data_IF_525701845201
#
_entry.id   IF_525701845201
#
_cell.length_a   1.000
_cell.length_b   1.000
_cell.length_c   1.000
_cell.angle_alpha   90.00
_cell.angle_beta   90.00
_cell.angle_gamma   90.00
#
_symmetry.space_group_name_H-M   'P 1'
#
loop_
_entity.id
_entity.type
_entity.pdbx_description
1 polymer ?
#
# COMPACT_ATOMS: atom_id res chain seq x y z
N UNK A 1 5.13 53.65 -19.42
CA UNK A 1 4.11 54.23 -18.62
C UNK A 1 2.81 54.06 -19.79
N UNK A 2 1.64 52.90 -19.08
CA UNK A 2 1.28 53.14 -18.11
C UNK A 2 0.82 51.75 -17.34
N UNK A 3 1.62 51.76 -16.00
CA UNK A 3 0.93 50.26 -15.36
C UNK A 3 -0.07 50.67 -14.50
N UNK A 4 -1.33 49.43 -15.09
CA UNK A 4 -2.44 50.06 -14.06
C UNK A 4 -2.17 49.59 -12.86
N UNK A 5 -2.27 50.45 -11.92
CA UNK A 5 -2.16 49.92 -10.81
C UNK A 5 -2.77 48.95 -9.55
N UNK A 6 -4.25 48.79 -10.63
CA UNK A 6 -5.54 48.26 -9.85
C UNK A 6 -5.98 46.77 -10.18
N UNK A 7 -5.27 46.38 -10.58
CA UNK A 7 -4.84 44.75 -10.87
C UNK A 7 -3.62 43.53 -9.95
N UNK A 8 -4.69 43.24 -8.64
CA UNK A 8 -3.43 42.58 -8.20
C UNK A 8 -3.67 41.01 -8.22
N UNK A 9 -4.44 40.56 -9.58
CA UNK A 9 -4.49 38.95 -9.71
C UNK A 9 -3.36 39.00 -11.28
N UNK A 10 -3.51 39.64 -12.26
CA UNK A 10 -2.77 39.50 -13.48
C UNK A 10 -3.54 37.99 -14.44
N UNK A 11 -4.34 38.84 -14.28
CA UNK A 11 -5.61 37.69 -15.46
C UNK A 11 -5.58 38.19 -16.75
N UNK A 12 -4.48 38.32 -17.75
CA UNK A 12 -4.62 39.40 -18.71
C UNK A 12 -6.07 38.68 -19.42
N UNK A 13 -6.95 39.51 -19.85
CA UNK A 13 -7.96 39.20 -20.73
C UNK A 13 -8.11 39.05 -22.20
N UNK A 14 -6.65 37.95 -22.61
CA UNK A 14 -6.73 37.09 -23.62
C UNK A 14 -8.07 36.56 -24.32
N UNK A 15 -9.23 36.03 -23.40
CA UNK A 15 -9.72 35.19 -24.03
C UNK A 15 -11.13 35.96 -24.39
N UNK A 16 -10.97 37.05 -24.20
CA UNK A 16 -12.64 37.78 -24.54
C UNK A 16 -12.45 38.18 -26.23
N UNK A 17 -11.67 38.12 -26.93
CA UNK A 17 -11.44 38.80 -28.25
C UNK A 17 -12.24 37.51 -29.43
N UNK A 18 -11.96 35.82 -28.92
CA UNK A 18 -12.16 35.22 -29.70
C UNK A 18 -13.84 34.22 -29.33
N UNK A 19 -14.43 34.83 -28.35
CA UNK A 19 -15.41 34.16 -28.28
C UNK A 19 -16.81 34.92 -29.10
N UNK A 20 -17.73 33.52 -29.97
CA UNK A 20 -18.64 33.68 -30.64
C UNK A 20 -19.85 34.61 -29.65
N UNK A 21 -20.08 36.02 -30.12
CA UNK A 21 -21.41 36.49 -29.61
C UNK A 21 -22.76 35.53 -29.91
N UNK A 22 -23.21 35.48 -28.81
CA UNK A 22 -25.29 34.85 -28.82
C UNK A 22 -26.26 36.08 -29.44
N UNK A 23 -26.82 35.93 -30.38
CA UNK A 23 -27.72 36.47 -30.92
C UNK A 23 -29.61 36.69 -29.82
N UNK A 24 -29.58 37.49 -29.90
CA UNK A 24 -31.25 37.75 -29.05
C UNK A 24 -32.56 36.83 -30.51
N UNK A 25 -32.46 36.86 -31.36
CA UNK A 25 -33.28 36.43 -31.89
C UNK A 25 -32.66 35.47 -33.65
N UNK A 26 -33.18 33.76 -33.38
CA UNK A 26 -32.97 33.03 -34.72
C UNK A 26 -32.77 33.96 -35.98
N UNK A 27 -31.21 33.79 -36.47
CA UNK A 27 -30.94 34.03 -37.55
C UNK A 27 -30.64 32.72 -38.98
N UNK A 28 -30.42 33.08 -40.11
CA UNK A 28 -29.93 32.06 -41.05
C UNK A 28 -28.69 32.23 -40.45
N UNK A 29 -28.22 30.77 -40.12
CA UNK A 29 -27.44 30.08 -39.51
C UNK A 29 -26.96 29.68 -38.13
N UNK A 30 -27.74 30.99 -37.39
CA UNK A 30 -27.59 30.93 -35.45
C UNK A 30 -29.04 30.25 -35.48
N UNK A 31 -29.01 29.02 -35.40
CA UNK A 31 -30.37 28.44 -35.11
C UNK A 31 -30.35 27.64 -33.30
N UNK A 32 -29.34 27.22 -32.77
CA UNK A 32 -28.99 26.54 -32.09
C UNK A 32 -29.11 27.28 -30.59
N UNK A 33 -30.46 27.14 -29.83
CA UNK A 33 -30.75 27.82 -28.77
C UNK A 33 -30.31 27.58 -27.32
N UNK A 34 -29.46 28.56 -26.87
CA UNK A 34 -28.43 28.54 -25.81
C UNK A 34 -29.00 29.33 -24.66
N UNK A 35 -29.06 29.00 -23.29
CA UNK A 35 -29.78 29.31 -22.13
C UNK A 35 -28.07 30.16 -21.68
N UNK A 36 -28.09 31.55 -20.99
CA UNK A 36 -27.11 31.87 -20.37
C UNK A 36 -27.27 31.15 -18.74
N UNK A 37 -26.63 30.47 -17.97
CA UNK A 37 -26.76 29.86 -16.85
C UNK A 37 -26.49 30.79 -15.76
N UNK A 38 -26.25 32.54 -16.08
CA UNK A 38 -26.45 33.67 -15.25
C UNK A 38 -27.75 34.44 -15.10
N UNK A 39 -28.33 34.80 -16.05
CA UNK A 39 -29.78 35.67 -16.64
C UNK A 39 -30.36 34.86 -17.27
N UNK A 40 -30.36 33.89 -17.41
CA UNK A 40 -31.35 32.56 -18.05
C UNK A 40 -31.99 33.26 -19.52
N UNK A 41 -30.95 33.94 -19.77
CA UNK A 41 -31.43 35.11 -21.19
C UNK A 41 -31.22 33.85 -21.99
N UNK A 42 -32.24 33.35 -23.40
CA UNK A 42 -32.46 32.80 -24.00
C UNK A 42 -31.50 33.64 -25.22
N UNK A 43 -30.13 32.72 -25.99
CA UNK A 43 -28.99 33.44 -26.86
C UNK A 43 -29.42 32.09 -28.35
N UNK A 44 -28.87 32.75 -29.40
CA UNK A 44 -29.38 31.78 -30.77
C UNK A 44 -27.36 32.05 -31.23
N UNK A 45 -26.91 30.04 -31.27
CA UNK A 45 -25.97 30.60 -31.48
C UNK A 45 -25.45 29.45 -33.15
N UNK A 46 -24.04 29.65 -33.92
CA UNK A 46 -24.08 28.36 -34.81
C UNK A 46 -23.80 26.87 -34.50
N UNK A 47 -24.51 26.29 -35.00
CA UNK A 47 -23.80 24.95 -34.77
C UNK A 47 -22.38 24.57 -34.16
N UNK A 48 -21.12 25.53 -34.55
CA UNK A 48 -20.32 25.22 -35.02
C UNK A 48 -19.58 25.75 -33.82
N UNK A 49 -20.51 26.69 -32.75
CA UNK A 49 -19.98 27.03 -31.60
C UNK A 49 -20.54 26.12 -30.34
N UNK A 50 -20.92 25.53 -30.42
CA UNK A 50 -21.46 24.35 -29.54
C UNK A 50 -20.01 23.67 -28.64
N UNK A 51 -19.82 23.48 -27.65
CA UNK A 51 -18.58 23.60 -26.89
C UNK A 51 -17.33 24.51 -27.20
N UNK A 52 -17.84 25.47 -27.31
CA UNK A 52 -16.81 26.92 -27.30
C UNK A 52 -17.15 28.10 -26.90
N UNK A 53 -16.38 28.54 -26.00
CA UNK A 53 -16.70 29.99 -25.50
C UNK A 53 -17.50 30.95 -25.84
N UNK A 54 -18.98 31.38 -25.47
CA UNK A 54 -19.82 32.02 -26.36
C UNK A 54 -20.71 33.15 -25.14
N UNK A 55 -20.29 34.28 -26.04
CA UNK A 55 -20.70 35.21 -25.33
C UNK A 55 -22.12 35.48 -25.32
N UNK A 56 -22.60 36.13 -24.13
CA UNK A 56 -24.24 36.34 -23.56
C UNK A 56 -24.70 37.32 -24.58
N UNK A 57 -26.16 36.69 -24.86
CA UNK A 57 -26.74 37.85 -25.55
C UNK A 57 -27.22 39.42 -24.92
N UNK A 58 -27.00 39.43 -23.34
CA UNK A 58 -27.52 40.14 -22.50
C UNK A 58 -26.17 41.09 -22.13
N UNK A 59 -26.24 42.39 -22.74
CA UNK A 59 -24.87 43.07 -22.54
C UNK A 59 -24.93 43.53 -20.68
N UNK A 60 -26.05 43.93 -20.51
CA UNK A 60 -26.36 43.69 -18.75
C UNK A 60 -25.77 42.61 -18.02
N UNK A 61 -25.15 41.18 -18.36
CA UNK A 61 -25.04 39.75 -18.00
C UNK A 61 -23.47 40.21 -16.95
N UNK A 62 -23.21 39.73 -15.84
CA UNK A 62 -21.84 40.26 -15.41
C UNK A 62 -21.03 38.72 -15.86
N UNK A 63 -22.08 37.58 -16.38
CA UNK A 63 -20.73 36.61 -17.38
C UNK A 63 -20.80 36.86 -18.86
N UNK A 64 -19.65 37.45 -18.73
CA UNK A 64 -19.66 37.87 -20.69
C UNK A 64 -19.75 36.48 -21.36
N UNK A 65 -18.59 35.86 -21.12
CA UNK A 65 -18.26 34.27 -21.70
C UNK A 65 -18.84 32.92 -20.42
N UNK A 66 -19.48 32.15 -21.48
CA UNK A 66 -19.72 30.71 -21.10
C UNK A 66 -19.75 29.85 -22.30
N UNK A 67 -19.11 28.38 -22.10
CA UNK A 67 -19.68 27.18 -22.87
C UNK A 67 -20.56 26.72 -23.30
N UNK A 68 -20.89 26.98 -24.13
CA UNK A 68 -22.15 26.31 -24.89
C UNK A 68 -22.39 24.80 -25.09
N UNK A 69 -23.86 24.08 -24.30
CA UNK A 69 -23.33 22.52 -23.66
C UNK A 69 -24.81 22.43 -25.20
N UNK A 70 -24.63 21.00 -26.03
CA UNK A 70 -25.56 20.76 -26.42
C UNK A 70 -26.58 20.13 -26.38
N UNK A 71 -28.21 20.65 -26.07
CA UNK A 71 -28.83 20.25 -25.45
C UNK A 71 -29.25 18.55 -25.63
N UNK A 72 -29.11 18.35 -26.64
CA UNK A 72 -29.43 16.38 -27.09
C UNK A 72 -28.35 15.74 -26.50
N UNK A 73 -27.49 16.16 -25.31
CA UNK A 73 -26.19 15.85 -24.42
C UNK A 73 -27.06 15.64 -23.10
N UNK A 74 -28.39 16.15 -22.92
CA UNK A 74 -28.76 16.38 -21.53
C UNK A 74 -30.34 15.63 -21.20
N UNK A 75 -29.93 14.18 -21.59
CA UNK A 75 -30.53 12.72 -20.96
C UNK A 75 -29.83 11.39 -21.32
N UNK A 76 -28.66 11.12 -20.56
CA UNK A 76 -28.15 9.39 -20.63
C UNK A 76 -28.20 9.80 -18.75
N UNK A 77 -29.42 9.83 -18.25
CA UNK A 77 -29.72 9.43 -17.04
C UNK A 77 -28.91 8.07 -17.23
N UNK A 78 -28.13 7.52 -16.17
CA UNK A 78 -28.03 5.94 -16.01
C UNK A 78 -28.91 5.49 -15.91
N UNK A 79 -29.68 4.68 -16.16
CA UNK A 79 -30.48 4.01 -15.90
C UNK A 79 -29.69 2.52 -14.95
N UNK A 80 -30.30 2.14 -14.15
CA UNK A 80 -29.43 0.46 -13.05
C UNK A 80 -29.23 -0.45 -14.20
N UNK A 81 -28.05 -1.09 -14.23
CA UNK A 81 -28.08 -2.29 -15.17
C UNK A 81 -29.04 -2.96 -14.97
N UNK A 82 -29.99 -3.78 -15.32
CA UNK A 82 -30.83 -5.19 -15.27
C UNK A 82 -29.62 -6.26 -15.68
N UNK A 83 -29.41 -7.01 -14.88
CA UNK A 83 -28.68 -8.70 -14.63
C UNK A 83 -28.95 -9.16 -15.86
N UNK A 84 -30.01 -8.86 -17.23
CA UNK A 84 -30.27 -9.63 -18.04
C UNK A 84 -29.36 -9.32 -19.44
N UNK A 85 -28.31 -7.97 -19.03
CA UNK A 85 -27.42 -7.45 -20.31
C UNK A 85 -26.25 -8.37 -19.86
N UNK A 86 -25.63 -8.60 -19.01
CA UNK A 86 -24.82 -9.30 -18.75
C UNK A 86 -24.93 -10.45 -18.76
N UNK A 87 -25.70 -11.27 -19.65
CA UNK A 87 -25.99 -12.65 -19.73
C UNK A 87 -25.93 -12.76 -21.37
N UNK A 88 -26.54 -11.78 -21.71
CA UNK A 88 -26.10 -11.52 -23.08
C UNK A 88 -24.50 -11.07 -23.74
N UNK A 89 -24.17 -10.48 -22.83
CA UNK A 89 -22.52 -10.28 -23.20
C UNK A 89 -21.70 -11.19 -22.62
N UNK A 90 -22.12 -12.57 -21.76
CA UNK A 90 -21.24 -13.62 -21.42
C UNK A 90 -21.44 -14.06 -22.19
N UNK A 91 -22.71 -14.39 -23.00
CA UNK A 91 -23.24 -15.36 -24.18
C UNK A 91 -22.28 -15.13 -25.50
N UNK A 92 -22.29 -13.60 -25.74
CA UNK A 92 -21.47 -13.43 -26.95
C UNK A 92 -19.95 -13.35 -26.76
N UNK A 93 -19.76 -13.81 -25.36
CA UNK A 93 -17.86 -14.07 -25.24
C UNK A 93 -17.71 -15.03 -25.48
N UNK A 94 -18.86 -16.04 -24.94
CA UNK A 94 -19.09 -17.65 -24.81
C UNK A 94 -18.96 -17.98 -26.25
N UNK A 95 -19.65 -17.59 -27.33
CA UNK A 95 -19.67 -17.97 -28.73
C UNK A 95 -18.56 -17.52 -29.54
N UNK A 96 -18.09 -16.60 -28.92
CA UNK A 96 -16.61 -15.87 -29.85
C UNK A 96 -15.64 -17.05 -29.10
N UNK A 97 -15.50 -17.87 -27.87
CA UNK A 97 -14.47 -18.55 -27.55
C UNK A 97 -14.60 -20.11 -28.27
N UNK A 98 -15.79 -20.51 -28.89
CA UNK A 98 -15.70 -21.45 -29.34
C UNK A 98 -14.96 -22.02 -30.50
N UNK A 99 -14.04 -23.47 -30.13
CA UNK A 99 -13.56 -23.80 -30.94
C UNK A 99 -13.91 -24.06 -32.27
N UNK A 100 -13.01 -23.29 -33.03
CA UNK A 100 -13.11 -23.64 -34.65
C UNK A 100 -13.83 -24.76 -35.17
N UNK A 101 -14.93 -25.28 -35.25
CA UNK A 101 -15.46 -26.81 -36.05
C UNK A 101 -14.64 -27.17 -37.35
N UNK A 102 -13.73 -28.57 -37.02
CA UNK A 102 -13.28 -28.75 -37.82
C UNK A 102 -13.82 -29.73 -38.62
N UNK A 103 -13.69 -29.74 -39.84
CA UNK A 103 -14.83 -30.57 -40.94
C UNK A 103 -14.64 -32.00 -40.53
N UNK A 104 -16.48 -32.71 -40.67
CA UNK A 104 -16.16 -33.76 -40.10
C UNK A 104 -15.58 -35.02 -41.23
N UNK A 105 -16.00 -34.74 -42.36
CA UNK A 105 -14.82 -35.40 -43.15
C UNK A 105 -13.37 -36.09 -42.87
N UNK A 106 -13.02 -35.55 -42.08
CA UNK A 106 -10.83 -35.70 -41.80
C UNK A 106 -11.05 -36.73 -40.45
N UNK A 107 -12.09 -36.87 -40.31
CA UNK A 107 -12.21 -37.52 -38.50
C UNK A 107 -12.88 -39.30 -38.91
N UNK A 108 -13.98 -39.43 -40.20
CA UNK A 108 -14.21 -40.23 -40.92
C UNK A 108 -13.00 -41.18 -42.10
N UNK A 109 -12.29 -40.51 -41.97
CA UNK A 109 -11.01 -40.74 -43.33
C UNK A 109 -9.90 -41.80 -42.54
N UNK A 110 -9.52 -40.70 -41.48
CA UNK A 110 -8.67 -41.63 -40.33
C UNK A 110 -9.05 -43.02 -39.43
N UNK A 111 -10.37 -42.81 -38.82
CA UNK A 111 -10.73 -43.79 -38.31
C UNK A 111 -11.63 -44.61 -39.32
N UNK A 112 -11.52 -44.71 -40.04
CA UNK A 112 -12.06 -46.18 -41.42
C UNK A 112 -11.10 -46.67 -41.81
N UNK A 113 -9.75 -46.17 -41.76
CA UNK A 113 -8.52 -46.78 -42.25
C UNK A 113 -8.01 -47.27 -41.10
N UNK A 114 -7.92 -47.25 -39.75
CA UNK A 114 -7.16 -47.85 -39.13
C UNK A 114 -8.34 -49.12 -38.48
N UNK A 115 -9.85 -48.70 -38.47
CA UNK A 115 -10.84 -49.97 -38.99
C UNK A 115 -10.68 -50.95 -39.40
N UNK A 116 -10.49 -50.97 -41.08
CA UNK A 116 -9.90 -51.72 -42.09
C UNK A 116 -8.61 -52.60 -41.89
N UNK A 117 -7.58 -52.01 -41.55
CA UNK A 117 -6.64 -52.48 -40.76
C UNK A 117 -6.64 -53.25 -40.12
N UNK A 118 -7.20 -53.11 -38.81
CA UNK A 118 -7.56 -54.31 -38.02
C UNK A 118 -8.25 -54.94 -38.36
N UNK A 119 -9.02 -54.74 -39.35
CA UNK A 119 -10.37 -56.17 -40.01
C UNK A 119 -9.26 -57.00 -40.53
N UNK A 120 -8.46 -56.51 -41.74
CA UNK A 120 -7.81 -57.58 -42.34
C UNK A 120 -6.76 -58.18 -41.88
N UNK A 121 -6.36 -57.78 -40.81
CA UNK A 121 -5.59 -58.54 -39.74
C UNK A 121 -6.05 -59.34 -38.56
N UNK A 122 -6.73 -58.94 -38.13
CA UNK A 122 -7.66 -60.07 -37.30
C UNK A 122 -8.59 -61.23 -38.08
N UNK A 123 -8.78 -61.35 -39.16
CA UNK A 123 -9.98 -61.99 -39.78
C UNK A 123 -8.96 -63.31 -40.06
N UNK A 124 -7.67 -63.28 -40.46
CA UNK A 124 -7.07 -64.32 -40.81
C UNK A 124 -6.27 -64.66 -39.70
N UNK A 125 -5.99 -64.20 -38.50
CA UNK A 125 -5.98 -64.53 -37.15
C UNK A 125 -6.51 -65.41 -36.43
N UNK A 126 -8.49 -65.42 -36.71
CA UNK A 126 -8.85 -65.74 -36.04
C UNK A 126 -9.26 -67.12 -36.83
N UNK A 127 -8.85 -66.98 -37.74
CA UNK A 127 -9.36 -68.49 -38.80
C UNK A 127 -8.34 -69.83 -38.92
N UNK A 128 -7.19 -69.56 -37.75
CA UNK A 128 -6.12 -70.89 -37.86
C UNK A 128 -7.65 -71.41 -36.67
N UNK A 129 -7.65 -72.89 -36.87
CA UNK A 129 -7.82 -73.80 -35.96
C UNK A 129 -6.85 -73.41 -34.90
N UNK A 130 -6.87 -73.11 -33.16
CA UNK A 130 -5.78 -73.35 -32.93
C UNK A 130 -5.45 -74.70 -32.01
N UNK A 131 -4.02 -74.96 -32.21
CA UNK A 131 -3.63 -76.63 -31.10
C UNK A 131 -4.37 -75.71 -30.10
N UNK A 132 -5.16 -77.51 -29.72
CA UNK A 132 -5.85 -77.33 -28.41
C UNK A 132 -5.09 -78.00 -27.38
N UNK A 133 -3.53 -77.86 -27.20
CA UNK A 133 -2.84 -78.51 -26.72
C UNK A 133 -1.93 -78.20 -25.66
N UNK A 134 -2.61 -76.97 -25.37
CA UNK A 134 -2.44 -75.90 -23.90
C UNK A 134 -3.63 -75.53 -23.32
N UNK A 135 -4.54 -76.07 -23.69
CA UNK A 135 -5.67 -75.38 -22.89
C UNK A 135 -6.27 -76.46 -21.34
N UNK A 136 -5.88 -77.28 -21.17
CA UNK A 136 -5.68 -78.04 -20.05
C UNK A 136 -4.56 -77.25 -18.90
N UNK A 137 -4.03 -76.65 -18.56
CA UNK A 137 -3.24 -76.52 -17.37
C UNK A 137 -4.36 -74.80 -16.95
N UNK A 138 -4.64 -74.81 -16.05
CA UNK A 138 -4.88 -73.84 -15.49
C UNK A 138 -4.30 -72.37 -15.83
N UNK A 139 -4.21 -70.87 -15.83
CA UNK A 139 -3.40 -70.22 -15.80
C UNK A 139 -4.05 -69.09 -14.76
N UNK A 140 -3.44 -69.31 -14.12
CA UNK A 140 -3.10 -68.38 -12.91
C UNK A 140 -3.80 -67.33 -13.16
N UNK A 141 -4.75 -66.22 -12.37
CA UNK A 141 -5.24 -64.99 -13.18
C UNK A 141 -4.71 -63.95 -11.85
N UNK A 142 -4.29 -64.99 -10.76
CA UNK A 142 -4.21 -64.10 -9.42
C UNK A 142 -3.47 -62.30 -9.51
N UNK A 143 -2.19 -62.48 -10.67
CA UNK A 143 -1.41 -61.31 -11.22
C UNK A 143 -2.23 -60.08 -11.75
N UNK A 144 -3.79 -60.56 -12.22
CA UNK A 144 -4.31 -59.70 -12.97
C UNK A 144 -5.43 -59.10 -11.74
N UNK A 145 -5.73 -59.69 -10.71
CA UNK A 145 -6.42 -59.03 -9.87
C UNK A 145 -5.51 -58.32 -9.01
N UNK A 146 -4.38 -58.68 -8.44
CA UNK A 146 -3.52 -57.84 -7.63
C UNK A 146 -3.10 -56.51 -8.33
N UNK A 147 -3.15 -56.61 -9.53
CA UNK A 147 -2.50 -55.63 -10.79
C UNK A 147 -4.18 -54.03 -10.79
N UNK A 148 -5.40 -55.06 -10.82
CA UNK A 148 -6.30 -54.03 -10.47
C UNK A 148 -7.06 -53.37 -8.94
N UNK A 149 -6.55 -53.97 -8.23
CA UNK A 149 -6.68 -54.14 -7.08
C UNK A 149 -5.46 -52.97 -6.42
N UNK A 150 -4.57 -52.77 -6.88
CA UNK A 150 -3.08 -51.92 -7.09
C UNK A 150 -4.03 -50.74 -7.71
N UNK A 151 -4.24 -50.68 -8.70
CA UNK A 151 -4.91 -49.73 -9.61
C UNK A 151 -5.77 -48.94 -8.84
N UNK A 152 -7.13 -49.73 -8.40
CA UNK A 152 -8.13 -49.15 -7.77
C UNK A 152 -7.64 -48.76 -6.27
N UNK A 153 -6.96 -48.88 -5.53
CA UNK A 153 -6.10 -48.43 -4.06
C UNK A 153 -5.48 -47.34 -4.60
N UNK A 154 -4.51 -46.97 -5.54
CA UNK A 154 -3.76 -45.94 -5.98
C UNK A 154 -4.55 -44.83 -6.32
N UNK A 155 -6.26 -44.72 -7.00
CA UNK A 155 -7.05 -44.30 -7.41
C UNK A 155 -7.80 -44.07 -6.27
N UNK A 156 -8.11 -44.84 -4.82
CA UNK A 156 -9.01 -44.68 -3.96
C UNK A 156 -7.67 -43.68 -3.10
N UNK A 157 -6.51 -43.76 -2.59
CA UNK A 157 -5.30 -43.03 -2.15
C UNK A 157 -5.08 -41.83 -2.63
N UNK A 158 -5.49 -41.01 -4.10
CA UNK A 158 -5.32 -40.18 -4.71
C UNK A 158 -6.80 -39.17 -4.41
N UNK A 159 -7.95 -40.06 -4.37
CA UNK A 159 -9.39 -39.36 -4.34
C UNK A 159 -9.09 -39.22 -2.72
N UNK A 160 -8.36 -39.87 -1.66
CA UNK A 160 -8.69 -39.57 -0.17
C UNK A 160 -7.66 -38.61 -0.26
N UNK A 161 -6.53 -38.19 -0.56
CA UNK A 161 -5.63 -37.40 -0.54
C UNK A 161 -6.22 -35.73 -1.03
N UNK A 162 -7.45 -36.09 -2.46
CA UNK A 162 -7.89 -34.95 -2.66
C UNK A 162 -9.10 -34.33 -1.69
N UNK A 163 -9.46 -35.20 -1.18
CA UNK A 163 -10.16 -35.11 -0.15
C UNK A 163 -10.50 -34.52 1.50
N UNK A 164 -8.66 -34.94 1.52
CA UNK A 164 -7.77 -33.97 2.41
C UNK A 164 -7.26 -33.09 2.50
N UNK A 165 -7.22 -32.81 1.21
CA UNK A 165 -6.55 -31.22 0.82
C UNK A 165 -7.73 -30.48 0.72
N UNK A 166 -8.92 -31.03 0.18
CA UNK A 166 -10.44 -30.18 0.24
C UNK A 166 -10.51 -29.69 1.89
N UNK A 167 -10.48 -30.51 2.96
CA UNK A 167 -10.73 -30.77 4.10
C UNK A 167 -9.74 -29.68 4.81
N UNK A 168 -8.48 -29.70 4.42
CA UNK A 168 -7.19 -28.67 5.18
C UNK A 168 -7.52 -27.22 4.39
N UNK A 169 -7.88 -27.27 3.23
CA UNK A 169 -8.49 -26.53 2.50
C UNK A 169 -9.82 -25.15 3.45
N UNK A 170 -10.61 -26.38 4.05
CA UNK A 170 -12.20 -25.84 4.71
C UNK A 170 -11.94 -25.66 5.76
N UNK A 171 -10.64 -25.97 6.22
CA UNK A 171 -10.42 -25.71 7.84
C UNK A 171 -10.16 -23.68 7.66
N UNK A 172 -10.60 -23.29 8.22
CA UNK A 172 -10.58 -21.34 8.46
C UNK A 172 -9.18 -21.40 8.97
N UNK A 173 -8.18 -21.11 7.73
CA UNK A 173 -7.13 -20.42 8.93
C UNK A 173 -7.49 -19.18 8.73
N UNK A 174 -6.82 -19.05 9.95
CA UNK A 174 -6.88 -16.95 10.55
C UNK A 174 -6.72 -15.94 9.03
N UNK A 175 -5.75 -16.65 7.96
CA UNK A 175 -5.96 -15.33 6.99
C UNK A 175 -7.35 -15.43 6.27
N UNK A 176 -8.24 -16.47 5.71
CA UNK A 176 -9.30 -16.50 5.26
C UNK A 176 -10.78 -15.77 6.19
N UNK A 177 -10.25 -15.97 7.49
CA UNK A 177 -11.62 -15.46 8.28
C UNK A 177 -11.29 -14.05 8.43
N UNK A 178 -9.64 -13.74 8.27
CA UNK A 178 -9.54 -12.35 8.38
C UNK A 178 -9.87 -11.58 6.90
N UNK A 179 -9.59 -12.25 5.88
CA UNK A 179 -10.13 -11.71 4.51
C UNK A 179 -11.44 -11.67 4.55
N UNK A 180 -12.20 -12.35 5.03
CA UNK A 180 -13.72 -12.69 5.32
C UNK A 180 -14.49 -11.46 5.86
N UNK A 181 -13.63 -11.20 7.22
CA UNK A 181 -13.86 -9.87 7.86
C UNK A 181 -13.51 -8.50 6.84
N UNK A 182 -12.80 -8.50 5.84
CA UNK A 182 -11.70 -7.34 5.50
C UNK A 182 -13.17 -7.16 3.97
N UNK A 183 -13.72 -8.12 3.66
CA UNK A 183 -14.76 -8.15 2.89
C UNK A 183 -15.56 -6.89 3.19
N UNK A 184 -16.63 -7.43 4.55
CA UNK A 184 -17.34 -7.21 5.39
C UNK A 184 -17.08 -5.51 5.20
N UNK A 185 -15.91 -5.04 6.01
CA UNK A 185 -15.31 -3.88 6.32
C UNK A 185 -15.20 -3.49 5.06
N UNK A 186 -15.15 -3.33 3.93
CA UNK A 186 -14.87 -3.29 3.22
C UNK A 186 -16.38 -2.26 2.15
N UNK A 187 -17.25 -3.34 2.47
CA UNK A 187 -19.04 -2.78 2.15
C UNK A 187 -19.31 -2.00 3.10
N UNK A 188 -18.67 -2.28 4.59
CA UNK A 188 -19.01 -1.17 5.69
C UNK A 188 -18.50 0.66 5.29
N UNK A 189 -17.63 0.25 4.54
CA UNK A 189 -16.32 1.66 4.59
C UNK A 189 -17.49 2.47 3.26
N UNK A 190 -18.10 1.63 2.60
CA UNK A 190 -19.00 2.30 1.58
C UNK A 190 -20.04 3.17 2.00
N UNK A 191 -20.38 2.80 3.34
CA UNK A 191 -22.08 3.56 3.99
C UNK A 191 -21.45 4.86 4.45
N UNK A 192 -22.45 5.49 4.95
CA UNK A 192 -22.18 6.99 5.78
C UNK A 192 -21.73 6.50 7.08
N UNK A 193 -20.42 6.87 7.30
CA UNK A 193 -19.39 6.80 7.86
C UNK A 193 -19.15 8.19 8.46
N UNK A 194 -18.80 8.69 9.85
CA UNK A 194 -18.00 9.50 10.55
C UNK A 194 -16.65 9.83 9.70
N UNK A 195 -15.82 9.11 9.31
CA UNK A 195 -14.57 9.34 8.91
C UNK A 195 -13.83 7.65 8.21
N UNK A 196 -14.70 8.23 6.53
CA UNK A 196 -14.82 7.55 5.58
C UNK A 196 -13.00 6.94 5.20
N UNK A 197 -12.38 7.99 5.20
CA UNK A 197 -10.95 8.17 4.76
C UNK A 197 -10.12 7.22 5.89
N UNK A 198 -10.35 7.14 7.35
CA UNK A 198 -9.70 6.68 8.07
C UNK A 198 -10.34 4.89 8.00
N UNK A 199 -11.71 4.76 7.63
CA UNK A 199 -11.66 3.14 7.14
C UNK A 199 -11.59 2.65 5.71
N UNK A 200 -11.22 2.94 5.01
CA UNK A 200 -10.42 3.03 3.75
C UNK A 200 -8.93 2.90 4.16
N UNK A 201 -8.08 3.64 4.84
CA UNK A 201 -7.22 3.31 5.26
C UNK A 201 -6.96 2.22 5.80
N UNK A 202 -7.55 1.83 6.54
CA UNK A 202 -7.68 0.35 7.67
C UNK A 202 -7.91 -0.83 6.68
N UNK A 203 -8.94 -0.75 5.71
CA UNK A 203 -9.26 -2.02 4.52
C UNK A 203 -7.80 -1.73 4.05
N UNK A 204 -7.63 -0.99 3.50
CA UNK A 204 -5.83 -0.65 2.62
C UNK A 204 -4.89 -1.48 2.73
N UNK A 205 -4.82 -1.23 4.28
CA UNK A 205 -3.73 -2.17 5.43
C UNK A 205 -3.65 -3.39 5.56
N UNK A 206 -4.92 -3.55 5.80
CA UNK A 206 -4.93 -4.95 6.10
C UNK A 206 -4.87 -6.18 4.59
N UNK A 207 -5.51 -5.43 3.20
CA UNK A 207 -5.21 -6.16 2.26
C UNK A 207 -3.45 -6.24 1.86
N UNK A 208 -2.98 -4.87 2.38
CA UNK A 208 -1.37 -5.61 2.22
C UNK A 208 -0.80 -6.10 3.15
N UNK A 209 -1.56 -6.52 4.43
CA UNK A 209 -1.07 -7.32 5.45
C UNK A 209 -1.37 -8.65 4.71
N UNK A 210 -2.38 -8.75 4.04
CA UNK A 210 -2.59 -10.68 3.45
C UNK A 210 -2.44 -10.97 2.19
N UNK A 211 -1.19 -9.52 1.56
CA UNK A 211 -0.52 -9.59 0.57
C UNK A 211 -1.55 -9.57 -1.20
N UNK A 212 -2.32 -9.32 -0.61
CA UNK A 212 -3.38 -8.45 -2.00
C UNK A 212 -3.15 -6.89 -2.07
N UNK A 213 -2.18 -7.22 -2.97
CA UNK A 213 -2.03 -5.78 -3.77
C UNK A 213 -2.58 -5.13 -4.13
N UNK A 214 -3.94 -5.57 -5.35
CA UNK A 214 -4.66 -5.28 -6.31
C UNK A 214 -5.95 -4.37 -5.51
N UNK A 215 -6.46 -5.48 -4.74
CA UNK A 215 -7.36 -4.68 -3.31
C UNK A 215 -6.98 -3.47 -2.79
N UNK A 216 -5.95 -3.59 -1.93
CA UNK A 216 -5.10 -2.33 -1.44
C UNK A 216 -5.17 -1.20 -2.74
N UNK A 217 -4.42 -1.11 -3.07
CA UNK A 217 -4.49 -0.44 -4.44
C UNK A 217 -5.79 0.46 -4.90
N UNK A 218 -6.86 -0.38 -4.80
CA UNK A 218 -8.30 -0.01 -5.05
C UNK A 218 -9.11 0.93 -3.73
N UNK A 219 -8.86 0.14 -2.46
CA UNK A 219 -8.67 1.02 -1.56
C UNK A 219 -8.77 2.18 -1.23
N UNK A 220 -7.06 2.01 -1.20
CA UNK A 220 -5.97 3.21 -0.99
C UNK A 220 -6.34 4.60 -2.24
N UNK A 221 -6.58 4.03 -3.24
CA UNK A 221 -7.10 4.84 -4.63
C UNK A 221 -8.41 5.88 -4.10
N UNK A 222 -9.01 4.93 -3.65
CA UNK A 222 -10.35 6.11 -3.56
C UNK A 222 -10.38 6.98 -2.50
N UNK A 223 -8.95 7.35 -1.75
CA UNK A 223 -8.85 7.77 -0.71
C UNK A 223 -9.00 9.44 -1.26
N UNK A 224 -8.11 9.31 -2.50
CA UNK A 224 -8.28 10.33 -3.24
C UNK A 224 -9.56 11.33 -3.95
N UNK A 225 -10.69 10.03 -3.84
CA UNK A 225 -11.48 10.19 -5.01
C UNK A 225 -12.64 11.07 -2.93
N UNK A 226 -12.72 10.29 -2.31
CA UNK A 226 -13.19 10.45 -0.83
C UNK A 226 -12.82 11.38 -0.19
N UNK A 227 -11.56 11.68 -0.14
CA UNK A 227 -10.77 13.42 0.28
C UNK A 227 -9.49 13.18 -0.01
N UNK A 228 -9.49 14.20 -0.79
CA UNK A 228 -7.95 14.68 -1.28
C UNK A 228 -7.55 15.23 0.05
N UNK A 229 -7.76 15.72 0.94
CA UNK A 229 -7.26 16.40 1.63
C UNK A 229 -6.35 15.50 2.76
N UNK A 230 -7.01 14.44 2.92
CA UNK A 230 -6.36 13.26 3.77
C UNK A 230 -5.73 11.96 2.53
N UNK A 231 -5.48 12.76 1.70
CA UNK A 231 -4.57 11.43 0.57
C UNK A 231 -3.35 10.72 1.47
N UNK A 232 -3.03 11.34 2.15
CA UNK A 232 -1.70 11.18 2.96
C UNK A 232 -1.55 10.01 4.08
N UNK A 233 -3.09 9.89 4.33
CA UNK A 233 -3.38 8.70 5.14
C UNK A 233 -2.96 7.07 4.28
N UNK A 234 -2.79 7.24 2.69
CA UNK A 234 -1.86 6.30 1.97
C UNK A 234 -0.43 6.12 2.72
N UNK A 235 0.41 6.94 2.82
CA UNK A 235 1.73 6.73 3.39
C UNK A 235 2.17 5.73 4.82
N UNK A 236 1.15 6.07 6.21
CA UNK A 236 1.39 4.40 6.92
C UNK A 236 1.07 3.38 6.41
N UNK A 237 0.09 2.90 5.49
CA UNK A 237 0.10 1.40 5.17
C UNK A 237 1.13 0.75 4.08
N UNK A 238 1.43 1.74 3.21
CA UNK A 238 2.86 1.50 2.39
C UNK A 238 4.09 1.58 2.82
N UNK A 239 4.42 2.46 4.01
CA UNK A 239 5.45 1.89 5.00
C UNK A 239 5.45 1.15 5.37
N UNK A 240 4.19 0.56 5.97
CA UNK A 240 4.60 -0.81 6.65
C UNK A 240 4.75 -1.98 5.50
N UNK A 241 4.46 -1.62 4.24
CA UNK A 241 4.20 -2.55 3.49
C UNK A 241 6.24 -2.94 2.55
N UNK A 242 6.60 -1.78 2.80
CA UNK A 242 7.81 -1.18 2.73
C UNK A 242 8.74 -2.20 3.79
N UNK A 243 8.52 -2.08 4.46
CA UNK A 243 9.24 -2.56 5.81
C UNK A 243 9.31 -4.13 5.86
N UNK A 244 7.70 -4.43 6.07
CA UNK A 244 7.58 -6.09 5.42
C UNK A 244 8.54 -6.58 4.19
N UNK A 245 8.13 -5.71 3.03
CA UNK A 245 8.78 -6.12 2.28
C UNK A 245 10.16 -6.33 1.61
N UNK A 246 11.15 -5.48 2.31
CA UNK A 246 12.58 -5.63 2.90
C UNK A 246 12.75 -6.66 3.94
N UNK A 247 12.09 -6.40 4.76
CA UNK A 247 12.09 -7.95 5.46
C UNK A 247 12.29 -9.51 4.93
N UNK A 248 11.69 -9.29 3.83
CA UNK A 248 10.86 -10.63 2.89
C UNK A 248 12.00 -10.82 1.90
N UNK A 249 12.88 -9.90 1.83
CA UNK A 249 14.17 -9.70 0.67
C UNK A 249 13.81 -8.90 -0.73
N UNK A 250 12.21 -8.75 -0.45
CA UNK A 250 11.75 -8.41 -1.92
C UNK A 250 11.93 -7.01 -2.23
N UNK A 251 12.85 -6.55 -2.83
CA UNK A 251 13.26 -4.92 -3.52
C UNK A 251 12.11 -4.58 -4.36
N UNK A 252 11.87 -5.12 -4.90
CA UNK A 252 10.52 -4.65 -5.95
C UNK A 252 9.51 -3.72 -5.58
N UNK A 253 8.67 -4.78 -4.95
CA UNK A 253 7.60 -4.23 -4.01
C UNK A 253 8.04 -3.30 -2.92
N UNK A 254 9.57 -3.19 -2.11
CA UNK A 254 9.99 -2.12 -1.11
C UNK A 254 10.16 -0.85 -1.88
N UNK A 255 10.63 -1.14 -3.24
CA UNK A 255 10.96 0.08 -4.14
C UNK A 255 9.72 1.00 -4.36
N UNK A 256 8.53 -0.09 -4.79
CA UNK A 256 7.31 0.41 -5.28
C UNK A 256 6.59 1.17 -4.34
N UNK A 257 6.60 0.52 -2.88
CA UNK A 257 6.22 1.15 -1.60
C UNK A 257 6.85 2.62 -1.01
N UNK A 258 7.92 2.71 -1.71
CA UNK A 258 8.88 4.05 -1.39
C UNK A 258 8.37 4.84 -1.89
N UNK A 259 8.37 4.65 -3.49
CA UNK A 259 7.73 5.43 -4.70
C UNK A 259 6.49 5.88 -4.27
N UNK A 260 5.56 5.32 -3.60
CA UNK A 260 4.15 5.52 -3.50
C UNK A 260 4.17 6.64 -2.15
N UNK A 261 4.90 6.10 -1.02
CA UNK A 261 4.98 6.72 -0.28
C UNK A 261 5.44 8.62 -0.57
N UNK A 262 6.85 8.53 -1.29
CA UNK A 262 7.16 10.10 -2.26
C UNK A 262 6.83 10.34 -2.87
N UNK A 263 5.65 10.20 -3.83
CA UNK A 263 4.65 11.07 -4.44
C UNK A 263 3.79 11.02 -4.07
N UNK A 264 3.55 10.63 -2.43
CA UNK A 264 2.45 11.39 -1.38
C UNK A 264 2.68 12.34 -0.78
N UNK A 265 4.10 12.61 -0.81
CA UNK A 265 4.58 13.50 0.21
C UNK A 265 5.37 14.62 -0.93
N UNK A 266 5.70 14.67 -2.12
CA UNK A 266 6.42 15.55 -2.70
C UNK A 266 5.05 16.65 -3.50
N UNK A 267 5.91 17.91 -3.18
CA UNK A 267 4.93 18.93 -3.65
C UNK A 267 3.81 19.05 -2.88
N UNK A 268 3.23 18.25 -2.20
CA UNK A 268 2.10 18.45 -1.26
C UNK A 268 2.40 19.15 0.40
N UNK A 269 1.66 19.87 0.67
CA UNK A 269 1.53 20.44 2.02
C UNK A 269 0.35 19.72 2.35
N UNK A 270 1.11 18.88 3.42
CA UNK A 270 1.12 18.28 4.69
C UNK A 270 0.15 19.17 5.82
N UNK A 271 -0.81 18.68 6.38
CA UNK A 271 -1.55 19.66 7.78
C UNK A 271 -0.49 19.98 8.53
N UNK A 272 -0.14 21.06 8.99
CA UNK A 272 1.18 21.56 9.92
C UNK A 272 1.00 20.93 11.19
N UNK A 273 -0.34 20.44 11.87
CA UNK A 273 -0.63 20.05 13.15
C UNK A 273 -1.12 18.58 13.01
N UNK A 274 -1.46 18.21 14.13
CA UNK A 274 -2.27 16.28 14.32
C UNK A 274 -1.73 15.36 14.16
N UNK A 275 -1.64 14.40 14.82
CA UNK A 275 -1.39 13.36 14.98
C UNK A 275 -0.67 12.29 13.77
N UNK A 276 -1.92 12.21 13.04
CA UNK A 276 -1.76 11.49 11.55
C UNK A 276 -0.68 12.22 10.66
N UNK A 277 -0.81 13.72 10.69
CA UNK A 277 0.37 14.34 9.76
C UNK A 277 1.72 13.92 10.18
N UNK A 278 2.11 13.54 11.68
CA UNK A 278 3.28 13.76 12.18
C UNK A 278 3.92 12.46 12.27
N UNK A 279 2.93 11.43 12.39
CA UNK A 279 3.17 10.35 11.77
C UNK A 279 3.63 9.51 10.43
N UNK A 280 2.86 10.14 9.86
CA UNK A 280 3.03 9.86 8.40
C UNK A 280 4.71 10.68 7.85
N UNK A 281 4.56 11.91 8.71
CA UNK A 281 6.62 12.44 8.47
C UNK A 281 7.35 11.59 9.24
N UNK A 282 7.03 11.13 10.37
CA UNK A 282 8.11 10.35 10.93
C UNK A 282 8.10 8.78 9.92
N UNK A 283 7.10 8.29 9.29
CA UNK A 283 7.45 6.92 8.57
C UNK A 283 8.18 7.26 7.46
N UNK A 284 7.55 8.21 7.16
CA UNK A 284 8.53 8.67 6.00
C UNK A 284 10.18 8.80 5.97
N UNK A 285 10.34 9.47 6.99
CA UNK A 285 11.46 9.80 7.32
C UNK A 285 12.42 8.97 7.98
N UNK A 286 11.99 7.46 8.36
CA UNK A 286 12.70 6.82 8.62
C UNK A 286 13.05 5.56 7.74
N UNK A 287 12.53 5.82 6.34
CA UNK A 287 12.29 5.38 4.86
C UNK A 287 13.16 5.87 4.25
N UNK A 288 13.57 7.46 4.25
CA UNK A 288 14.89 8.28 3.82
C UNK A 288 15.69 8.00 4.31
N UNK A 289 15.86 7.82 5.65
CA UNK A 289 17.14 7.31 6.36
C UNK A 289 17.91 6.42 5.94
N UNK A 290 16.68 4.75 5.73
CA UNK A 290 17.18 3.48 5.16
C UNK A 290 17.13 3.86 3.68
N UNK A 291 16.91 4.79 2.99
CA UNK A 291 17.78 4.55 1.23
C UNK A 291 18.65 5.46 1.12
N UNK A 292 19.43 6.68 2.41
CA UNK A 292 20.40 6.95 2.76
C UNK A 292 20.32 8.71 2.77
N UNK A 293 19.14 9.32 2.32
CA UNK A 293 18.64 10.13 2.02
C UNK A 293 18.59 10.86 3.43
N UNK A 294 19.19 10.99 4.40
CA UNK A 294 19.58 11.40 6.07
C UNK A 294 18.53 12.94 5.95
N UNK A 295 19.68 13.85 4.94
CA UNK A 295 19.74 15.65 4.81
C UNK A 295 18.23 15.76 4.57
N UNK A 296 17.27 14.96 4.24
CA UNK A 296 15.99 15.11 3.41
C UNK A 296 15.58 14.62 4.88
N UNK A 297 15.31 13.29 5.19
CA UNK A 297 14.83 13.50 6.95
C UNK A 297 14.69 14.16 7.60
N UNK A 298 15.66 14.74 7.58
CA UNK A 298 16.06 15.90 8.86
C UNK A 298 15.05 17.40 8.42
N UNK A 299 14.97 17.78 7.00
CA UNK A 299 14.35 18.50 6.97
C UNK A 299 12.69 18.37 6.65
N UNK A 300 12.52 17.25 6.87
CA UNK A 300 10.80 16.49 6.94
C UNK A 300 10.74 17.08 8.38
N UNK A 301 11.77 16.55 9.27
CA UNK A 301 11.47 16.34 10.71
C UNK A 301 11.17 17.75 11.14
N UNK A 302 11.78 18.68 10.41
CA UNK A 302 11.98 20.09 10.84
C UNK A 302 10.63 20.82 10.92
N UNK A 303 10.11 20.49 9.87
CA UNK A 303 8.75 20.99 9.54
C UNK A 303 7.27 20.79 10.45
N UNK A 304 7.63 19.56 11.28
CA UNK A 304 6.90 19.55 12.50
C UNK A 304 7.23 19.04 13.77
N UNK A 305 8.71 19.96 14.23
CA UNK A 305 9.38 20.35 14.86
C UNK A 305 8.74 21.33 15.91
N UNK A 306 8.08 21.28 16.93
CA UNK A 306 7.41 22.94 17.88
C UNK A 306 8.66 23.32 18.60
N UNK A 307 8.45 23.94 19.23
CA UNK A 307 9.17 24.55 20.40
C UNK A 307 8.80 23.83 21.52
N UNK A 308 10.28 23.65 22.04
CA UNK A 308 10.07 22.14 23.55
C UNK A 308 10.03 22.97 24.54
N UNK A 309 10.24 24.40 24.50
CA UNK A 309 10.00 24.71 25.47
C UNK A 309 8.61 25.17 26.48
N UNK A 310 7.55 25.09 25.50
CA UNK A 310 6.16 24.94 25.90
C UNK A 310 6.14 23.17 26.30
N UNK A 311 5.72 23.19 27.47
CA UNK A 311 5.29 21.47 27.96
C UNK A 311 4.10 21.01 27.20
N UNK A 312 3.36 21.55 26.85
CA UNK A 312 1.86 21.41 25.98
C UNK A 312 2.66 21.12 24.49
N UNK A 313 3.44 21.18 23.89
CA UNK A 313 4.24 21.42 22.34
C UNK A 313 4.93 20.15 23.18
N UNK A 314 5.77 19.78 23.65
CA UNK A 314 6.38 18.57 24.10
C UNK A 314 5.59 17.58 24.28
N UNK A 315 4.45 17.49 25.44
CA UNK A 315 3.41 16.69 25.62
C UNK A 315 3.17 15.92 24.19
N UNK A 316 2.62 16.92 23.42
CA UNK A 316 2.48 16.51 22.02
C UNK A 316 3.64 15.98 21.12
N UNK A 317 4.66 16.53 21.16
CA UNK A 317 5.56 15.52 19.98
C UNK A 317 5.68 14.08 20.84
N UNK A 318 5.85 13.73 22.46
CA UNK A 318 6.32 13.14 22.79
C UNK A 318 5.50 11.75 22.99
N UNK A 319 4.13 12.54 22.75
CA UNK A 319 2.71 11.19 23.09
C UNK A 319 3.02 10.68 21.44
N UNK A 320 2.81 11.72 20.39
CA UNK A 320 2.78 11.16 18.79
C UNK A 320 4.02 9.99 18.47
N UNK A 321 5.18 10.68 19.23
CA UNK A 321 6.46 10.23 18.98
C UNK A 321 6.04 8.70 19.51
N UNK A 322 5.82 8.32 20.86
CA UNK A 322 5.40 7.22 21.65
C UNK A 322 4.53 6.42 20.85
N UNK A 323 3.60 7.32 20.61
CA UNK A 323 2.18 5.88 19.77
C UNK A 323 2.54 5.60 18.25
N UNK A 324 3.58 6.63 17.40
CA UNK A 324 4.07 5.90 16.70
C UNK A 324 5.30 5.00 16.57
N UNK A 325 6.19 4.36 17.50
CA UNK A 325 7.16 3.54 17.89
C UNK A 325 6.18 2.24 18.69
N UNK A 326 5.27 2.30 19.24
CA UNK A 326 4.06 1.60 19.80
C UNK A 326 3.97 0.87 19.05
N UNK A 327 3.17 1.67 17.94
CA UNK A 327 2.64 1.03 16.43
C UNK A 327 3.07 -0.04 15.94
N UNK A 328 4.57 0.53 15.34
CA UNK A 328 5.62 -0.46 14.98
C UNK A 328 6.05 -2.00 15.80
N UNK A 329 5.92 -1.46 17.00
CA UNK A 329 6.34 -2.54 18.00
C UNK A 329 5.29 -3.92 17.91
N UNK A 330 3.97 -3.07 18.31
CA UNK A 330 2.71 -4.06 17.26
C UNK A 330 2.37 -4.74 16.36
N UNK A 331 3.16 -3.60 15.38
CA UNK A 331 3.48 -4.84 14.01
C UNK A 331 4.01 -5.53 13.83
N UNK A 332 5.38 -5.97 14.42
CA UNK A 332 6.13 -6.84 14.93
C UNK A 332 5.50 -8.02 15.94
N UNK A 333 4.42 -7.60 16.23
CA UNK A 333 3.92 -8.54 17.97
C UNK A 333 5.19 -8.54 18.88
N UNK A 334 5.46 -7.17 18.87
CA UNK A 334 6.97 -6.94 20.65
C UNK A 334 5.87 -6.29 21.50
N UNK A 335 5.92 -6.06 22.52
CA UNK A 335 5.37 -5.19 23.80
C UNK A 335 6.36 -4.07 23.50
N UNK A 336 5.64 -2.89 23.73
CA UNK A 336 6.16 -1.53 22.93
C UNK A 336 6.90 -1.23 24.88
N UNK A 337 7.81 -0.30 24.10
CA UNK A 337 8.14 0.67 25.70
C UNK A 337 6.91 1.27 26.45
N UNK A 338 7.65 1.29 27.71
CA UNK A 338 6.42 2.13 28.77
C UNK A 338 6.45 3.88 28.18
N UNK A 339 5.24 4.45 28.06
CA UNK A 339 4.98 5.81 27.92
C UNK A 339 5.53 6.75 28.73
N UNK A 340 6.09 6.18 29.63
CA UNK A 340 6.87 7.39 30.82
C UNK A 340 8.43 7.41 29.98
N UNK A 341 9.08 6.68 29.66
CA UNK A 341 10.32 6.56 29.02
C UNK A 341 10.43 7.39 27.80
N UNK A 342 9.31 7.83 27.11
CA UNK A 342 9.51 8.86 26.09
C UNK A 342 9.28 10.54 26.08
N UNK A 343 8.98 10.97 27.82
CA UNK A 343 9.56 11.77 28.36
C UNK A 343 11.09 11.75 28.80
N UNK A 344 11.90 10.66 28.95
CA UNK A 344 13.28 10.89 28.71
C UNK A 344 14.41 11.29 27.38
N UNK A 345 13.35 11.95 26.02
CA UNK A 345 13.79 12.18 24.74
C UNK A 345 13.97 13.38 24.90
N UNK A 346 15.34 13.93 24.94
CA UNK A 346 15.77 14.79 24.68
C UNK A 346 14.87 15.95 22.87
N UNK A 347 14.88 14.84 21.93
CA UNK A 347 14.17 15.04 20.83
C UNK A 347 13.21 13.88 19.95
N UNK A 348 12.07 13.74 20.90
CA UNK A 348 11.19 12.84 20.62
C UNK A 348 10.99 12.26 19.53
N UNK A 349 11.23 12.86 18.28
CA UNK A 349 10.75 13.35 16.70
C UNK A 349 11.68 12.39 15.94
N UNK A 350 13.42 12.51 16.40
CA UNK A 350 14.46 12.00 16.20
C UNK A 350 14.52 10.50 16.57
N UNK A 351 14.57 10.50 17.98
CA UNK A 351 14.33 9.32 18.87
C UNK A 351 12.97 8.31 18.27
N UNK A 352 12.55 8.54 17.99
CA UNK A 352 11.58 7.56 17.41
C UNK A 352 11.91 7.13 15.62
N UNK A 353 12.62 7.90 14.97
CA UNK A 353 13.02 7.40 13.65
C UNK A 353 13.84 6.35 14.12
N UNK A 354 15.06 7.06 15.22
CA UNK A 354 16.12 5.93 15.01
C UNK A 354 15.51 4.82 15.90
N UNK A 355 14.64 4.51 16.60
CA UNK A 355 13.76 3.68 17.71
C UNK A 355 12.80 2.88 15.98
N UNK A 356 12.59 3.27 15.16
CA UNK A 356 11.86 2.17 14.19
C UNK A 356 13.08 1.73 13.12
N UNK A 357 14.14 2.66 13.12
CA UNK A 357 15.41 1.74 12.55
C UNK A 357 15.94 0.66 12.91
N UNK A 358 16.23 0.62 14.31
CA UNK A 358 16.45 -0.21 15.43
C UNK A 358 15.59 -1.38 15.09
N UNK A 359 14.52 -1.05 15.32
CA UNK A 359 13.34 -2.12 14.83
C UNK A 359 13.26 -3.07 13.69
N UNK A 360 13.78 -2.32 12.77
CA UNK A 360 14.52 -2.98 11.60
C UNK A 360 15.41 -3.52 11.01
N UNK A 361 16.49 -3.55 12.11
CA UNK A 361 17.63 -3.74 12.18
C UNK A 361 19.03 -2.97 11.18
N UNK A 362 18.25 -1.64 10.71
CA UNK A 362 19.21 -1.13 10.49
C UNK A 362 20.28 0.01 11.15
N UNK A 363 21.61 -1.16 11.44
CA UNK A 363 22.51 -0.46 12.37
C UNK A 363 22.90 0.31 11.99
N UNK A 364 23.46 0.47 10.41
CA UNK A 364 24.71 1.75 10.37
C UNK A 364 23.71 2.86 9.23
N UNK A 365 22.55 2.35 9.17
CA UNK A 365 21.61 3.92 9.72
C UNK A 365 21.22 4.41 10.67
N UNK A 366 21.02 3.45 11.74
CA UNK A 366 21.10 4.44 13.11
C UNK A 366 22.04 5.20 13.78
N UNK A 367 23.42 4.47 13.05
CA UNK A 367 24.82 4.76 13.49
C UNK A 367 24.93 6.45 12.95
N UNK A 368 24.62 6.64 11.20
CA UNK A 368 24.85 7.65 11.11
C UNK A 368 23.27 8.67 11.74
N UNK A 369 22.15 8.30 11.52
CA UNK A 369 21.02 9.36 12.20
C UNK A 369 21.22 9.69 13.65
N UNK A 370 22.17 8.81 14.56
CA UNK A 370 22.07 9.38 15.53
C UNK A 370 23.47 10.71 15.66
N UNK A 371 24.16 10.16 15.17
CA UNK A 371 25.62 11.32 14.80
C UNK A 371 24.78 12.51 13.77
N UNK A 372 23.79 12.99 13.44
CA UNK A 372 23.21 13.81 12.84
C UNK A 372 22.19 14.34 13.62
N UNK A 373 21.85 14.53 15.01
CA UNK A 373 21.41 14.94 16.14
C UNK A 373 21.68 16.03 16.55
N UNK A 374 21.11 17.04 17.35
CA UNK A 374 21.28 18.45 17.14
C UNK A 374 22.41 18.58 18.29
N UNK A 375 22.38 17.61 19.45
CA UNK A 375 23.84 17.60 20.99
C UNK A 375 23.95 15.76 20.92
N UNK A 376 24.95 15.86 21.87
CA UNK A 376 25.62 14.49 22.04
C UNK A 376 24.33 13.79 22.73
N UNK A 377 23.43 14.66 23.98
CA UNK A 377 22.08 13.74 24.33
C UNK A 377 21.09 13.21 23.29
N UNK A 378 20.61 13.94 22.04
CA UNK A 378 19.96 13.35 21.12
C UNK A 378 20.39 12.56 20.55
N UNK A 379 22.23 12.06 20.33
CA UNK A 379 22.26 10.98 19.98
C UNK A 379 22.87 10.18 20.48
N UNK A 380 22.81 10.62 22.08
CA UNK A 380 22.53 9.23 23.14
C UNK A 380 21.17 8.63 23.30
N UNK A 381 20.33 9.49 23.25
CA UNK A 381 18.99 9.30 23.08
C UNK A 381 18.30 8.06 22.15
N UNK A 382 18.75 8.41 21.11
CA UNK A 382 18.34 8.36 20.01
C UNK A 382 19.68 6.91 19.56
N UNK A 383 20.53 6.08 20.28
CA UNK A 383 21.30 4.79 20.36
C UNK A 383 20.59 4.23 21.27
N UNK A 384 20.07 4.55 22.65
CA UNK A 384 19.60 3.97 23.13
C UNK A 384 18.25 3.20 23.03
N UNK A 385 17.38 3.68 22.04
CA UNK A 385 16.03 3.68 21.78
C UNK A 385 16.70 2.94 20.96
N UNK A 386 17.29 2.42 20.19
CA UNK A 386 18.02 1.63 18.85
C UNK A 386 18.04 0.37 19.76
N UNK A 387 19.05 0.29 21.08
CA UNK A 387 19.62 -0.55 21.80
C UNK A 387 18.36 -1.30 22.62
N UNK A 388 17.20 -0.86 22.85
CA UNK A 388 16.30 -1.33 23.50
C UNK A 388 15.14 -1.94 22.32
N UNK A 389 15.14 -0.99 21.32
CA UNK A 389 14.41 -2.14 19.93
C UNK A 389 15.34 -3.53 19.77
N UNK A 390 16.67 -3.48 19.81
CA UNK A 390 17.56 -4.25 19.25
C UNK A 390 17.46 -5.71 20.50
N UNK A 391 17.19 -5.33 21.74
CA UNK A 391 17.01 -6.18 22.81
C UNK A 391 15.76 -6.96 22.69
N UNK A 392 14.57 -6.14 22.03
CA UNK A 392 13.41 -6.88 22.11
C UNK A 392 13.43 -7.90 20.86
N UNK A 393 14.02 -7.24 19.81
CA UNK A 393 14.28 -8.26 18.86
C UNK A 393 15.50 -9.42 19.03
N UNK A 394 15.90 -9.57 19.88
CA UNK A 394 17.26 -10.37 20.42
C UNK A 394 18.40 -10.32 19.35
N UNK A 395 18.48 -9.20 19.25
CA UNK A 395 19.26 -9.10 18.18
C UNK A 395 20.49 -7.94 18.50
N UNK A 396 20.45 -7.97 19.92
CA UNK A 396 21.36 -6.30 20.87
C UNK A 396 23.19 -7.23 20.43
N UNK A 397 23.33 -8.41 20.41
CA UNK A 397 24.95 -8.72 19.86
C UNK A 397 24.98 -8.17 18.54
N UNK A 398 24.56 -8.25 17.64
CA UNK A 398 24.73 -7.53 16.22
C UNK A 398 24.25 -6.11 16.57
N UNK A 399 23.38 -5.37 16.92
CA UNK A 399 23.63 -3.96 17.42
C UNK A 399 24.70 -3.24 18.10
N UNK A 400 24.92 -4.03 19.09
CA UNK A 400 26.29 -3.76 19.83
C UNK A 400 27.57 -4.01 18.88
N UNK A 401 27.63 -4.68 17.65
CA UNK A 401 28.93 -4.73 17.30
C UNK A 401 29.06 -3.54 16.09
N UNK A 402 27.98 -3.32 15.80
CA UNK A 402 27.99 -1.72 14.65
C UNK A 402 28.02 -0.92 15.52
N UNK A 403 26.74 -0.22 16.89
CA UNK A 403 26.52 1.21 17.48
C UNK A 403 27.77 1.52 18.72
N UNK A 404 28.87 0.76 18.58
CA UNK A 404 29.55 0.21 19.86
C UNK A 404 30.48 1.71 19.62
N UNK A 405 30.91 1.95 18.31
CA UNK A 405 31.82 2.54 17.53
C UNK A 405 30.79 4.30 17.79
N UNK A 406 29.56 4.13 17.67
CA UNK A 406 29.01 5.49 17.85
C UNK A 406 28.77 5.52 19.26
N UNK A 407 28.56 4.82 19.89
CA UNK A 407 28.94 5.48 21.65
C UNK A 407 30.26 5.69 21.97
N UNK A 408 31.43 5.79 21.77
CA UNK A 408 31.77 5.73 21.44
C UNK A 408 33.09 7.29 21.17
N UNK A 409 32.01 7.45 20.21
CA UNK A 409 32.10 8.96 19.42
C UNK A 409 31.22 10.00 20.10
N UNK A 410 30.67 9.90 21.48
CA UNK A 410 29.50 10.49 22.46
C UNK A 410 31.22 11.36 22.99
N UNK A 411 30.75 12.54 23.08
CA UNK A 411 31.75 13.77 23.83
C UNK A 411 31.79 13.36 24.89
N UNK A 412 30.69 13.24 25.60
CA UNK A 412 29.78 13.50 27.16
C UNK A 412 30.17 12.38 27.85
N UNK A 413 31.12 11.95 28.53
CA UNK A 413 31.82 10.58 29.15
C UNK A 413 30.38 9.90 29.82
N UNK A 414 29.51 10.69 30.34
CA UNK A 414 27.98 9.97 31.31
C UNK A 414 27.01 9.27 30.35
N UNK A 415 27.13 10.25 29.44
CA UNK A 415 26.19 9.37 28.11
C UNK A 415 26.95 8.54 27.59
N UNK A 416 27.95 8.57 26.91
CA UNK A 416 28.58 7.51 26.40
C UNK A 416 28.29 5.96 26.89
N UNK A 417 28.84 6.60 28.40
CA UNK A 417 28.73 5.38 29.54
C UNK A 417 26.79 4.79 29.01
N UNK A 418 26.45 5.75 29.06
CA UNK A 418 24.27 5.13 29.60
C UNK A 418 24.36 4.35 28.11
N UNK A 419 25.00 4.80 26.90
CA UNK A 419 24.52 3.88 25.74
C UNK A 419 25.56 3.04 25.40
N UNK A 420 26.42 2.90 26.00
CA UNK A 420 27.39 1.23 26.63
C UNK A 420 26.72 0.58 27.51
N UNK A 421 25.94 0.83 28.04
CA UNK A 421 25.15 -0.02 29.31
C UNK A 421 24.24 -0.41 28.31
N UNK A 422 23.21 0.44 27.71
CA UNK A 422 22.32 0.19 26.93
C UNK A 422 22.53 -1.42 26.14
N UNK A 423 23.54 -0.70 24.83
CA UNK A 423 23.92 -1.54 23.91
C UNK A 423 24.80 -3.51 25.11
N UNK A 424 25.43 -3.24 25.78
CA UNK A 424 25.24 -4.33 26.46
C UNK A 424 24.44 -4.87 27.34
N UNK A 425 23.41 -4.55 27.77
CA UNK A 425 22.55 -5.05 28.03
C UNK A 425 21.28 -5.22 27.92
N UNK A 426 21.25 -5.27 25.87
CA UNK A 426 20.33 -5.43 24.94
C UNK A 426 21.43 -6.79 24.38
N UNK A 427 22.85 -6.85 24.01
CA UNK A 427 23.32 -7.80 24.21
C UNK A 427 23.20 -8.92 25.09
N UNK A 428 23.13 -8.92 26.05
CA UNK A 428 22.87 -9.81 27.70
C UNK A 428 24.03 -10.03 28.03
N UNK A 429 24.84 -9.26 27.59
CA UNK A 429 26.42 -9.03 28.49
C UNK A 429 25.88 -7.59 30.23
N UNK A 430 25.95 -8.94 31.11
CA UNK A 430 26.07 -8.44 32.56
C UNK A 430 26.89 -7.95 33.11
N UNK A 431 28.16 -8.56 32.57
CA UNK A 431 29.66 -7.83 32.96
C UNK A 431 29.67 -6.43 32.73
N UNK A 432 29.46 -6.12 31.24
CA UNK A 432 29.34 -4.78 30.46
C UNK A 432 28.50 -3.99 31.43
N UNK A 433 27.69 -4.09 31.26
CA UNK A 433 26.53 -3.50 31.84
C UNK A 433 27.09 -2.91 33.64
N UNK A 434 27.14 -4.10 34.68
CA UNK A 434 28.39 -3.67 35.41
C UNK A 434 29.57 -2.67 35.78
N UNK A 435 30.27 -3.01 34.59
CA UNK A 435 31.14 -2.28 34.25
C UNK A 435 31.10 -0.81 34.10
N UNK A 436 30.29 -0.51 33.62
CA UNK A 436 29.35 0.91 32.81
C UNK A 436 28.54 1.40 34.58
N UNK A 437 28.09 1.08 34.75
CA UNK A 437 27.32 1.43 36.26
C UNK A 437 28.52 1.68 37.29
N UNK A 438 29.46 0.58 37.48
CA UNK A 438 30.43 0.70 38.59
C UNK A 438 31.64 2.26 37.80
N UNK A 439 31.57 2.67 36.55
CA UNK A 439 32.55 3.88 36.14
C UNK A 439 31.37 4.47 36.01
N UNK A 440 29.99 4.92 35.75
CA UNK A 440 29.42 6.06 36.53
C UNK A 440 29.32 6.05 38.09
N UNK A 441 29.14 5.16 38.97
CA UNK A 441 28.96 5.62 39.97
C UNK A 441 30.80 6.14 40.58
N UNK A 442 31.65 6.57 40.01
CA UNK A 442 33.18 6.65 40.33
C UNK A 442 33.19 8.34 39.67
N UNK A 443 32.22 8.76 38.60
CA UNK A 443 32.31 10.12 38.20
C UNK A 443 31.56 10.83 39.12
N UNK A 444 32.24 11.79 38.90
CA UNK A 444 31.57 12.98 40.01
C UNK A 444 30.40 13.40 39.53
N UNK A 445 29.61 13.23 40.57
CA UNK A 445 27.47 14.13 39.54
C UNK A 445 28.24 15.57 39.27
N UNK A 446 27.99 15.28 37.37
CA UNK A 446 27.89 17.11 37.26
C UNK A 446 27.38 17.92 37.55
N UNK A 447 27.62 19.20 38.28
CA UNK A 447 27.03 20.08 39.03
C UNK A 447 26.05 20.28 38.26
N UNK A 448 24.89 20.76 39.30
CA UNK A 448 23.39 21.21 38.38
C UNK A 448 23.52 22.07 37.36
N UNK A 449 23.71 21.84 36.07
CA UNK A 449 23.62 23.01 35.24
C UNK A 449 21.86 24.05 35.30
N UNK A 450 22.09 24.59 35.79
CA UNK A 450 21.11 26.17 36.54
C UNK A 450 20.23 25.75 34.91
N UNK A 451 18.79 25.28 35.43
CA UNK A 451 17.31 25.15 34.91
C UNK A 451 17.89 26.46 34.33
N UNK A 452 16.80 26.99 33.16
CA UNK A 452 16.79 27.83 32.94
C UNK A 452 15.31 28.15 32.97
#
# INVERSE_FOLDING_TARGET
>A
MVVDEDDPFGIGGGGASQAIAAALKPEKGRLQKVVCPMCEQVGFVPKAALGKPVKCANVKCMVPIFTAEDPAEQKAERRPTRLADEADAIRRAAEASAPRKRNPLLIYGIGGAVLLGLTAVVVPLLTKKPDTTALQTPRDLSSFEELAAAEEAEAKAKAAAAAAAVEASAQSTPAVAVEEQVKRMTVLARQELRDKPLARRMTGDIWLRLGNSKEAATELSQLLVVDRSRSFYRVIPQAAHYWRSRAAGDAVAAKAAFTACESEIAGKTLPRTGRAATEVCLAFAAMLVQEGRQQEAQQLLATRQLDRTIPDNLDSMVSVAWLFVSSNYRDLGLTPPYSAESYLWSDPLHVAVASVLGLQGSWQEVSGWAAAGSDARVAADALVAAADAAGMRKTGAAAAGVLMSAADAITVPGLALRVRAALAGAAGDAAGVDACVQRLSMEAAAVPSAMP
#
